data_IF_739652902662
#
_entry.id   IF_739652902662
#
_cell.length_a   1.000
_cell.length_b   1.000
_cell.length_c   1.000
_cell.angle_alpha   90.00
_cell.angle_beta   90.00
_cell.angle_gamma   90.00
#
_symmetry.space_group_name_H-M   'P 1'
#
loop_
_entity.id
_entity.type
_entity.pdbx_description
1 polymer ?
#
# COMPACT_ATOMS: atom_id res chain seq x y z
N UNK A 1 12.81 -37.33 -30.57
CA UNK A 1 13.86 -36.57 -31.04
C UNK A 1 13.79 -35.98 -31.92
N UNK A 2 13.31 -35.11 -32.41
CA UNK A 2 12.56 -34.60 -33.95
C UNK A 2 12.39 -32.99 -33.33
N UNK A 3 12.31 -32.44 -32.77
CA UNK A 3 11.21 -30.87 -32.25
C UNK A 3 12.44 -29.75 -32.45
N UNK A 4 13.82 -29.90 -33.22
CA UNK A 4 14.62 -28.58 -32.97
C UNK A 4 15.60 -28.33 -34.32
N UNK A 5 14.86 -28.70 -35.34
CA UNK A 5 15.44 -28.09 -36.70
C UNK A 5 14.67 -27.43 -37.58
N UNK A 6 13.38 -26.55 -37.19
CA UNK A 6 13.00 -25.75 -38.56
C UNK A 6 13.29 -24.36 -37.73
N UNK A 7 13.85 -23.73 -38.42
CA UNK A 7 13.36 -22.40 -38.01
C UNK A 7 11.87 -21.94 -38.44
N UNK A 8 11.49 -21.82 -37.43
CA UNK A 8 10.40 -21.35 -37.52
C UNK A 8 10.19 -19.93 -37.59
N UNK A 9 9.86 -19.37 -38.43
CA UNK A 9 9.01 -17.81 -38.38
C UNK A 9 8.35 -17.98 -37.31
N UNK A 10 8.62 -17.13 -35.92
CA UNK A 10 7.91 -17.06 -34.84
C UNK A 10 7.13 -15.01 -36.06
N UNK A 11 5.92 -15.73 -35.72
CA UNK A 11 4.88 -14.54 -35.53
C UNK A 11 5.10 -13.83 -34.09
N UNK A 12 5.07 -12.64 -34.35
CA UNK A 12 5.41 -11.78 -33.63
C UNK A 12 4.14 -11.45 -32.68
N UNK A 13 2.85 -11.41 -33.26
CA UNK A 13 1.64 -11.06 -33.30
C UNK A 13 1.27 -12.06 -32.00
N UNK A 14 1.13 -13.49 -32.59
CA UNK A 14 1.10 -14.26 -31.93
C UNK A 14 1.41 -14.81 -30.78
N UNK A 15 3.03 -14.30 -31.04
CA UNK A 15 3.25 -14.28 -29.48
C UNK A 15 3.12 -13.44 -28.47
N UNK A 16 3.01 -12.09 -28.99
CA UNK A 16 2.74 -11.65 -27.59
C UNK A 16 1.22 -11.29 -27.34
N UNK A 17 0.20 -11.84 -28.39
CA UNK A 17 -0.67 -12.59 -28.19
C UNK A 17 -1.02 -13.69 -26.70
N UNK A 18 -0.15 -14.53 -27.37
CA UNK A 18 0.61 -15.75 -26.32
C UNK A 18 0.91 -15.38 -25.06
N UNK A 19 2.00 -14.64 -24.86
CA UNK A 19 2.54 -14.04 -24.01
C UNK A 19 1.55 -12.81 -22.87
N UNK A 20 0.80 -12.10 -23.40
CA UNK A 20 -0.36 -11.58 -22.62
C UNK A 20 -1.45 -12.24 -22.15
N UNK A 21 -2.22 -13.53 -22.83
CA UNK A 21 -2.62 -14.03 -21.98
C UNK A 21 -1.75 -15.09 -20.82
N UNK A 22 -0.78 -15.58 -21.15
CA UNK A 22 0.25 -15.81 -19.57
C UNK A 22 0.53 -15.11 -18.64
N UNK A 23 0.70 -14.00 -18.59
CA UNK A 23 0.56 -12.83 -18.15
C UNK A 23 -0.45 -11.81 -17.54
N UNK A 24 -1.48 -12.38 -17.91
CA UNK A 24 -2.63 -11.55 -17.65
C UNK A 24 -2.76 -10.56 -16.31
N UNK A 25 -2.97 -9.01 -16.81
CA UNK A 25 -2.90 -7.82 -16.17
C UNK A 25 -3.61 -8.08 -15.41
N UNK A 26 -3.20 -8.17 -13.78
CA UNK A 26 -4.43 -8.54 -12.83
C UNK A 26 -4.72 -6.64 -12.58
N UNK A 27 -5.74 -6.93 -12.43
CA UNK A 27 -6.58 -6.09 -12.19
C UNK A 27 -6.23 -5.24 -10.68
N UNK A 28 -6.12 -4.18 -11.08
CA UNK A 28 -5.34 -3.26 -9.56
C UNK A 28 -6.38 -3.28 -8.54
N UNK A 29 -6.40 -3.34 -7.48
CA UNK A 29 -7.61 -2.98 -6.34
C UNK A 29 -8.15 -1.22 -6.75
N UNK A 30 -9.67 -1.70 -6.32
CA UNK A 30 -10.38 -0.45 -6.80
C UNK A 30 -11.51 -0.18 -5.93
N UNK A 31 -11.82 0.29 -4.82
CA UNK A 31 -13.12 0.90 -4.38
C UNK A 31 -14.36 0.63 -5.44
N UNK A 32 -15.42 -0.15 -5.11
CA UNK A 32 -16.56 -0.66 -5.76
C UNK A 32 -17.27 0.31 -5.73
N UNK A 33 -17.12 1.78 -5.76
CA UNK A 33 -17.73 2.78 -5.47
C UNK A 33 -17.64 3.93 -6.53
N UNK A 34 -18.31 4.81 -6.37
CA UNK A 34 -18.35 6.32 -7.32
C UNK A 34 -17.04 7.33 -6.36
N UNK A 35 -16.46 8.65 -7.04
CA UNK A 35 -16.03 8.76 -6.06
C UNK A 35 -16.22 9.69 -4.98
N UNK A 36 -17.58 10.43 -5.07
CA UNK A 36 -17.96 10.96 -4.21
C UNK A 36 -18.72 9.76 -3.11
N UNK A 37 -18.96 8.57 -2.90
CA UNK A 37 -19.29 7.42 -2.00
C UNK A 37 -18.39 7.36 -1.59
N UNK A 38 -17.08 7.06 -2.13
CA UNK A 38 -15.96 6.88 -1.99
C UNK A 38 -15.44 8.20 -0.69
N UNK A 39 -15.48 9.36 -1.05
CA UNK A 39 -15.15 10.61 0.09
C UNK A 39 -16.43 10.53 1.37
N UNK A 40 -17.64 10.46 1.13
CA UNK A 40 -18.28 10.62 1.86
C UNK A 40 -18.13 9.31 2.90
N UNK A 41 -17.66 7.92 2.12
CA UNK A 41 -17.72 6.71 3.19
C UNK A 41 -16.38 7.08 3.82
N UNK A 42 -15.54 7.10 3.28
CA UNK A 42 -14.39 7.46 3.94
C UNK A 42 -14.30 8.44 5.26
N UNK A 43 -14.99 9.63 4.91
CA UNK A 43 -14.98 10.86 6.01
C UNK A 43 -16.07 10.49 7.02
N UNK A 44 -17.20 9.15 6.92
CA UNK A 44 -17.58 8.79 8.22
C UNK A 44 -16.59 7.28 8.82
N UNK A 45 -15.88 6.74 7.86
CA UNK A 45 -15.18 6.03 8.49
C UNK A 45 -14.08 6.46 9.55
N UNK A 46 -13.46 7.55 9.49
CA UNK A 46 -12.46 8.76 9.79
C UNK A 46 -13.33 9.51 10.95
N UNK A 47 -14.87 9.44 10.87
CA UNK A 47 -15.29 10.07 12.19
C UNK A 47 -15.62 9.22 12.93
N UNK A 48 -15.77 7.77 12.50
CA UNK A 48 -16.37 6.94 13.71
C UNK A 48 -14.69 6.71 14.55
N UNK A 49 -13.86 6.30 13.70
CA UNK A 49 -12.10 6.01 14.44
C UNK A 49 -11.93 7.22 15.34
N UNK A 50 -11.96 8.72 15.24
CA UNK A 50 -11.76 9.60 16.01
C UNK A 50 -12.89 10.18 17.29
N UNK A 51 -13.92 9.39 17.01
CA UNK A 51 -14.82 9.29 17.77
C UNK A 51 -14.43 8.22 18.99
N UNK A 52 -14.45 6.61 18.42
CA UNK A 52 -13.82 5.86 19.07
C UNK A 52 -12.55 5.91 20.11
N UNK A 53 -11.92 6.63 19.88
CA UNK A 53 -11.09 7.89 20.87
C UNK A 53 -11.23 8.99 21.73
N UNK A 54 -12.52 8.71 21.59
CA UNK A 54 -13.04 10.21 22.99
C UNK A 54 -12.75 11.10 22.60
N UNK A 55 -12.76 11.58 21.08
CA UNK A 55 -12.13 12.78 20.73
C UNK A 55 -12.95 13.45 19.75
N UNK A 56 -13.21 14.93 20.18
CA UNK A 56 -14.07 15.48 18.57
C UNK A 56 -13.62 15.17 16.94
N UNK A 57 -14.48 14.97 16.40
CA UNK A 57 -14.10 14.95 14.95
C UNK A 57 -14.57 16.66 14.08
N UNK A 58 -13.54 17.13 13.53
CA UNK A 58 -13.23 17.84 13.01
C UNK A 58 -13.02 17.87 11.64
N UNK A 59 -13.81 18.59 10.75
CA UNK A 59 -13.80 17.94 9.27
C UNK A 59 -13.01 19.45 9.08
N UNK A 60 -11.72 19.34 9.06
CA UNK A 60 -11.00 20.50 8.15
C UNK A 60 -10.93 20.46 6.62
N UNK A 61 -10.38 21.96 6.08
CA UNK A 61 -10.69 21.39 4.53
C UNK A 61 -9.32 21.02 4.17
N UNK A 62 -8.32 20.90 4.66
CA UNK A 62 -6.85 20.06 4.85
C UNK A 62 -7.37 18.75 4.81
N UNK A 63 -8.36 18.16 5.76
CA UNK A 63 -8.64 16.78 6.25
C UNK A 63 -9.46 16.70 4.57
N UNK A 64 -10.47 17.15 4.62
CA UNK A 64 -11.47 17.14 3.07
C UNK A 64 -10.23 16.46 1.68
N UNK A 65 -9.62 17.79 1.78
CA UNK A 65 -8.47 17.43 0.26
C UNK A 65 -7.96 16.25 0.13
N UNK A 66 -6.84 15.78 1.49
CA UNK A 66 -6.56 14.82 1.79
C UNK A 66 -7.39 13.40 1.72
N UNK A 67 -8.55 13.34 1.60
CA UNK A 67 -9.77 12.31 1.81
C UNK A 67 -9.76 12.23 0.22
N UNK A 68 -10.48 13.34 -0.34
CA UNK A 68 -10.52 13.52 -1.71
C UNK A 68 -10.06 13.07 -2.29
N UNK A 69 -8.33 13.36 -2.43
CA UNK A 69 -7.19 12.80 -3.10
C UNK A 69 -7.20 11.09 -3.20
N UNK A 70 -7.68 10.53 -1.82
CA UNK A 70 -7.11 9.75 -1.56
C UNK A 70 -8.59 8.61 -2.14
N UNK A 71 -9.99 9.09 -2.14
CA UNK A 71 -10.98 8.86 -2.63
C UNK A 71 -10.79 8.42 -4.45
N UNK A 72 -10.31 9.98 -4.97
CA UNK A 72 -10.15 9.45 -6.62
C UNK A 72 -9.42 8.37 -6.73
N UNK A 73 -7.85 8.06 -6.02
CA UNK A 73 -7.15 7.47 -6.31
C UNK A 73 -7.38 5.96 -6.11
N UNK A 74 -8.65 5.26 -5.06
CA UNK A 74 -9.33 4.54 -4.93
C UNK A 74 -10.46 3.91 -5.62
N UNK A 75 -10.97 4.76 -6.51
CA UNK A 75 -12.34 4.76 -7.42
C UNK A 75 -11.57 4.47 -8.89
N UNK A 76 -10.52 5.23 -9.48
CA UNK A 76 -9.97 5.30 -10.78
C UNK A 76 -8.71 4.07 -11.15
N UNK A 77 -9.16 3.66 -12.44
CA UNK A 77 -8.13 2.95 -12.89
C UNK A 77 -6.64 3.37 -13.03
N UNK A 78 -5.52 3.41 -12.24
CA UNK A 78 -4.07 3.90 -11.98
C UNK A 78 -3.03 3.20 -12.26
N UNK A 79 -2.22 3.87 -13.14
CA UNK A 79 -0.91 3.37 -13.51
C UNK A 79 -0.37 2.63 -12.31
N UNK A 80 -0.44 3.46 -10.94
CA UNK A 80 0.12 3.57 -9.81
C UNK A 80 -0.86 2.16 -8.65
N UNK A 81 -0.19 1.44 -7.80
CA UNK A 81 -0.84 0.53 -7.14
C UNK A 81 -0.66 0.55 -5.66
N UNK A 82 -0.17 1.43 -4.92
CA UNK A 82 0.01 2.00 -3.99
C UNK A 82 -0.27 3.64 -3.67
N UNK A 83 -0.37 3.82 -2.33
CA UNK A 83 -0.11 5.35 -1.51
C UNK A 83 0.49 5.26 -0.73
N UNK A 84 1.54 6.56 -0.55
CA UNK A 84 2.11 7.16 0.48
C UNK A 84 1.58 8.58 1.52
N UNK A 85 1.01 8.29 2.58
CA UNK A 85 0.58 9.37 3.37
C UNK A 85 1.86 9.85 3.69
N UNK A 86 2.03 11.25 3.66
CA UNK A 86 3.12 11.85 4.14
C UNK A 86 3.32 13.17 4.72
N UNK A 87 4.20 13.18 5.93
CA UNK A 87 3.92 14.32 6.81
C UNK A 87 4.22 13.86 8.41
N UNK A 88 3.94 15.02 8.69
CA UNK A 88 4.54 15.50 10.19
C UNK A 88 3.79 14.20 11.49
N UNK A 89 4.20 13.95 12.42
CA UNK A 89 3.54 13.36 13.45
C UNK A 89 2.04 14.09 14.03
N UNK A 90 1.19 13.29 13.96
CA UNK A 90 -0.23 13.43 14.47
C UNK A 90 -1.11 14.23 13.99
N UNK A 91 -1.12 14.04 12.41
CA UNK A 91 -1.93 15.19 11.33
C UNK A 91 -2.92 13.73 10.81
N UNK A 92 -3.21 12.61 11.77
CA UNK A 92 -4.19 12.05 10.75
C UNK A 92 -3.76 10.18 10.26
N UNK A 93 -2.75 10.74 9.53
CA UNK A 93 -2.36 9.28 8.67
C UNK A 93 -2.92 7.81 8.91
N UNK A 94 -2.68 7.44 10.21
CA UNK A 94 -2.47 6.08 10.90
C UNK A 94 -4.63 6.47 11.24
N UNK A 95 -5.16 7.22 11.43
CA UNK A 95 -6.51 7.25 11.47
C UNK A 95 -7.39 6.70 10.28
N UNK A 96 -6.47 7.65 8.73
CA UNK A 96 -6.84 7.39 7.86
C UNK A 96 -6.55 5.45 7.16
N UNK A 97 -5.80 5.51 7.54
CA UNK A 97 -5.41 3.71 7.26
C UNK A 97 -6.32 2.78 7.96
N UNK A 98 -6.77 3.07 9.08
CA UNK A 98 -7.82 2.53 10.12
C UNK A 98 -9.01 2.65 9.28
N UNK A 99 -9.02 3.73 9.08
CA UNK A 99 -10.84 3.89 8.35
C UNK A 99 -11.09 3.20 7.10
N UNK A 100 -9.57 3.26 6.22
CA UNK A 100 -10.17 2.69 5.03
C UNK A 100 -9.90 0.96 5.11
N UNK A 101 -9.31 0.51 6.36
CA UNK A 101 -9.65 -0.68 6.71
C UNK A 101 -10.54 -1.23 6.96
N UNK A 102 -11.52 -0.33 7.55
CA UNK A 102 -12.98 -0.69 8.12
C UNK A 102 -14.18 -0.20 7.28
N UNK A 103 -13.83 0.46 6.63
CA UNK A 103 -14.35 0.95 5.08
C UNK A 103 -14.21 -0.76 4.05
N UNK A 104 -13.65 -1.22 3.66
CA UNK A 104 -12.83 -2.50 2.65
C UNK A 104 -13.64 -3.44 3.81
N UNK A 105 -13.84 -3.90 4.59
CA UNK A 105 -14.27 -5.17 5.57
C UNK A 105 -15.36 -4.72 5.59
N UNK A 106 -16.02 -3.52 5.95
CA UNK A 106 -17.78 -3.75 5.96
C UNK A 106 -18.45 -3.61 4.12
N UNK A 107 -17.44 -3.23 3.29
CA UNK A 107 -17.91 -3.19 1.69
C UNK A 107 -17.67 -5.14 1.20
N UNK A 108 -17.45 -5.53 2.03
CA UNK A 108 -17.37 -7.04 1.56
C UNK A 108 -17.02 -7.02 0.42
N UNK A 109 -15.39 -6.29 -0.54
CA UNK A 109 -15.32 -6.67 -1.76
C UNK A 109 -15.00 -8.05 -2.12
N UNK A 110 -15.63 -8.62 -3.17
CA UNK A 110 -14.79 -9.92 -3.63
C UNK A 110 -13.34 -9.85 -4.42
N UNK A 111 -12.40 -10.83 -4.15
CA UNK A 111 -11.54 -11.04 -4.81
C UNK A 111 -11.76 -11.47 -5.79
N UNK A 112 -11.10 -10.82 -7.11
CA UNK A 112 -11.75 -11.77 -8.15
C UNK A 112 -10.52 -12.76 -8.43
N UNK A 113 -9.74 -13.27 -8.04
CA UNK A 113 -8.63 -14.35 -8.05
C UNK A 113 -8.87 -15.32 -6.93
N UNK A 114 -9.63 -14.76 -5.95
CA UNK A 114 -9.77 -16.02 -4.99
C UNK A 114 -11.49 -16.20 -4.74
N UNK A 115 -11.75 -17.32 -4.15
CA UNK A 115 -13.19 -17.31 -3.62
C UNK A 115 -13.75 -16.35 -2.01
N UNK A 116 -13.01 -15.75 -1.95
CA UNK A 116 -12.90 -14.85 -0.68
C UNK A 116 -12.61 -13.48 -0.78
N UNK A 117 -13.29 -12.57 0.30
CA UNK A 117 -13.28 -11.12 -0.22
C UNK A 117 -11.90 -10.57 -0.05
N UNK A 118 -11.69 -9.35 -0.29
CA UNK A 118 -10.44 -8.53 0.38
C UNK A 118 -10.28 -7.87 1.65
N UNK A 119 -9.17 -8.40 2.50
CA UNK A 119 -9.35 -8.33 3.60
C UNK A 119 -7.84 -7.15 3.88
N UNK A 120 -7.67 -5.83 4.21
CA UNK A 120 -6.83 -4.98 4.47
C UNK A 120 -5.92 -5.61 5.96
N UNK A 121 -4.20 -5.74 5.83
CA UNK A 121 -3.69 -5.91 6.97
C UNK A 121 -3.18 -4.91 7.33
N UNK A 122 -3.14 -4.37 7.88
CA UNK A 122 -2.51 -3.54 9.02
C UNK A 122 -0.98 -3.71 9.50
N UNK A 123 -0.15 -3.42 9.85
CA UNK A 123 1.12 -3.85 10.20
C UNK A 123 2.02 -2.07 10.42
N UNK A 124 2.64 -1.71 12.04
CA UNK A 124 3.68 -1.05 11.99
C UNK A 124 4.80 -1.02 11.33
N UNK A 125 5.64 -0.55 11.39
CA UNK A 125 6.97 -1.09 10.43
C UNK A 125 7.86 -1.78 11.51
N UNK A 126 7.90 -1.42 13.06
CA UNK A 126 8.92 -2.39 13.70
C UNK A 126 8.39 -3.60 13.98
N UNK A 127 7.00 -3.71 14.46
CA UNK A 127 6.33 -5.14 14.17
C UNK A 127 6.77 -5.70 13.09
N UNK A 128 6.43 -5.47 11.48
CA UNK A 128 6.81 -5.62 10.50
C UNK A 128 8.18 -6.79 10.36
N UNK A 129 9.03 -5.93 11.26
CA UNK A 129 10.38 -6.24 11.63
C UNK A 129 10.76 -7.02 12.54
N UNK A 130 9.39 -7.28 13.23
CA UNK A 130 9.98 -8.15 14.35
C UNK A 130 9.73 -9.39 13.70
N UNK A 131 8.53 -9.67 13.06
CA UNK A 131 7.83 -10.92 12.47
C UNK A 131 9.16 -11.12 11.51
N UNK A 132 9.78 -10.94 10.61
CA UNK A 132 10.29 -10.90 9.87
C UNK A 132 11.59 -12.14 10.28
N UNK A 133 12.21 -11.45 11.58
CA UNK A 133 13.00 -12.61 12.45
C UNK A 133 12.50 -13.96 13.41
N UNK A 134 11.03 -13.46 13.42
CA UNK A 134 10.62 -14.61 14.62
C UNK A 134 9.77 -15.48 14.00
N UNK A 135 9.09 -14.87 12.73
CA UNK A 135 8.01 -16.15 11.84
C UNK A 135 8.21 -15.93 10.54
N UNK A 136 8.71 -16.80 9.90
CA UNK A 136 9.36 -16.85 8.43
C UNK A 136 7.70 -16.98 7.29
N UNK A 137 6.82 -17.89 8.13
CA UNK A 137 5.76 -17.99 7.55
C UNK A 137 4.71 -16.76 7.43
N UNK A 138 4.13 -16.34 8.96
CA UNK A 138 3.50 -15.18 8.77
C UNK A 138 4.54 -14.25 7.92
N UNK A 139 5.72 -13.70 7.93
CA UNK A 139 6.78 -13.14 6.99
C UNK A 139 6.51 -12.75 5.26
N UNK A 140 6.26 -14.28 5.11
CA UNK A 140 5.94 -14.63 3.51
C UNK A 140 4.27 -14.67 3.47
N UNK A 141 3.34 -14.55 4.46
CA UNK A 141 2.20 -14.33 4.13
C UNK A 141 2.24 -12.47 3.87
N UNK A 142 2.68 -11.97 5.25
CA UNK A 142 2.87 -10.25 4.94
C UNK A 142 3.15 -9.64 3.58
N UNK A 143 4.25 -10.76 2.86
CA UNK A 143 4.98 -10.33 1.92
C UNK A 143 4.13 -10.38 0.50
N UNK A 144 2.75 -11.64 0.63
CA UNK A 144 1.75 -11.64 -0.24
C UNK A 144 0.52 -11.25 -0.17
N UNK A 145 0.19 -10.59 0.92
CA UNK A 145 -1.02 -9.83 1.45
C UNK A 145 -1.73 -8.87 0.06
N UNK A 146 -2.68 -9.56 0.03
CA UNK A 146 -3.21 -8.59 -1.28
C UNK A 146 -3.78 -6.95 -0.96
N UNK A 147 -3.98 -6.75 0.18
CA UNK A 147 -4.18 -5.28 0.78
C UNK A 147 -3.28 -5.14 1.78
N UNK A 148 -2.16 -4.44 1.86
CA UNK A 148 -1.36 -4.42 3.01
C UNK A 148 -1.29 -2.83 3.17
N UNK A 149 -1.14 -2.59 4.31
CA UNK A 149 -0.69 -0.56 5.31
C UNK A 149 0.03 -1.41 6.23
N UNK A 150 1.19 -0.16 5.55
CA UNK A 150 2.33 -0.17 6.67
C UNK A 150 2.73 1.27 7.32
N UNK A 151 2.28 1.13 8.40
CA UNK A 151 2.27 2.13 9.32
C UNK A 151 3.20 2.66 9.85
N UNK A 152 3.73 3.98 10.02
CA UNK A 152 5.19 4.60 10.78
C UNK A 152 6.48 3.96 9.80
N UNK A 153 6.49 3.76 8.86
CA UNK A 153 7.59 3.67 7.76
C UNK A 153 8.71 4.81 7.98
N UNK A 154 9.63 4.23 8.33
CA UNK A 154 11.25 4.79 8.83
C UNK A 154 11.11 5.02 10.31
N UNK A 155 10.18 4.38 11.25
CA UNK A 155 10.78 4.06 12.63
C UNK A 155 11.47 2.47 12.76
N UNK A 156 11.52 1.91 12.43
CA UNK A 156 12.36 0.79 12.05
C UNK A 156 13.54 0.48 12.11
N UNK A 157 14.31 -0.30 12.66
CA UNK A 157 15.48 -0.54 12.15
C UNK A 157 15.69 -0.66 10.55
N UNK A 158 17.07 -0.46 9.96
CA UNK A 158 16.98 -0.61 8.80
C UNK A 158 17.66 -2.17 8.40
N UNK A 159 18.68 -2.28 9.47
CA UNK A 159 19.05 -3.60 9.08
C UNK A 159 18.95 -4.24 10.05
N UNK A 160 18.71 -5.72 10.34
CA UNK A 160 19.00 -6.64 11.61
C UNK A 160 19.62 -8.07 11.08
N UNK A 161 20.24 -8.13 11.99
CA UNK A 161 20.83 -10.05 11.98
C UNK A 161 20.07 -11.01 11.79
N UNK A 162 20.17 -11.64 10.91
CA UNK A 162 19.79 -13.13 10.86
C UNK A 162 20.36 -13.92 10.68
N UNK A 163 20.82 -14.69 11.69
CA UNK A 163 21.30 -15.88 11.34
C UNK A 163 23.29 -15.60 10.96
N UNK A 164 23.57 -14.90 11.43
CA UNK A 164 24.47 -14.17 10.89
C UNK A 164 24.79 -13.65 9.63
N UNK A 165 23.83 -13.24 9.07
CA UNK A 165 23.42 -12.28 7.58
C UNK A 165 22.75 -10.65 8.32
N UNK A 166 23.32 -9.84 7.25
CA UNK A 166 22.55 -8.67 7.67
C UNK A 166 21.09 -8.50 6.92
N UNK A 167 20.23 -8.39 6.99
CA UNK A 167 18.90 -8.37 5.97
C UNK A 167 18.28 -7.11 6.36
N UNK A 168 17.59 -6.52 5.24
CA UNK A 168 16.86 -5.00 5.20
C UNK A 168 14.99 -5.84 4.95
N UNK A 169 14.42 -6.02 5.78
CA UNK A 169 13.09 -6.15 5.82
C UNK A 169 12.08 -5.40 4.93
N UNK A 170 12.72 -4.28 5.33
CA UNK A 170 11.78 -2.83 4.43
C UNK A 170 11.99 -2.84 3.29
N UNK A 171 13.40 -3.19 2.86
CA UNK A 171 13.51 -3.31 1.92
C UNK A 171 13.42 -4.49 0.67
N UNK A 172 13.09 -5.76 1.20
CA UNK A 172 12.66 -7.43 1.09
C UNK A 172 11.31 -6.52 0.38
N UNK A 173 10.49 -6.45 1.20
CA UNK A 173 9.15 -6.28 1.43
C UNK A 173 8.73 -5.67 0.18
N UNK A 174 9.18 -4.41 -0.12
CA UNK A 174 8.50 -3.15 -1.10
C UNK A 174 8.98 -3.60 -2.03
N UNK A 175 10.79 -4.31 -2.21
CA UNK A 175 10.71 -4.91 -3.64
C UNK A 175 10.00 -5.77 -4.14
N UNK A 176 9.44 -6.66 -2.99
CA UNK A 176 8.25 -7.72 -3.56
C UNK A 176 7.22 -7.82 -3.63
N UNK A 177 6.24 -6.42 -2.70
CA UNK A 177 5.29 -5.63 -3.20
C UNK A 177 5.03 -5.48 -4.69
N UNK A 178 6.10 -4.43 -5.09
CA UNK A 178 6.49 -4.03 -6.26
C UNK A 178 6.84 -4.90 -7.39
N UNK A 179 7.29 -5.68 -7.45
CA UNK A 179 7.61 -7.08 -8.47
C UNK A 179 5.89 -7.30 -8.76
N UNK A 180 5.21 -7.88 -7.57
CA UNK A 180 4.02 -8.34 -7.65
C UNK A 180 2.62 -7.37 -7.75
N UNK A 181 2.98 -5.95 -7.84
CA UNK A 181 2.12 -5.04 -8.27
C UNK A 181 0.82 -4.98 -7.32
N UNK A 182 1.48 -5.56 -5.84
CA UNK A 182 0.61 -5.41 -4.92
C UNK A 182 -0.02 -4.18 -4.24
N UNK A 183 -0.96 -4.06 -3.59
CA UNK A 183 -2.14 -2.84 -3.09
C UNK A 183 -1.05 -2.74 -1.95
N UNK A 184 -0.23 -1.54 -2.10
CA UNK A 184 -0.21 -1.22 -0.63
C UNK A 184 0.02 0.30 -0.08
N UNK A 185 -0.37 0.75 1.13
CA UNK A 185 -0.50 1.95 1.57
C UNK A 185 0.60 1.98 3.00
N UNK A 186 1.29 3.35 3.00
CA UNK A 186 2.16 3.34 3.75
C UNK A 186 2.06 4.98 4.69
N UNK A 187 1.99 4.91 5.63
CA UNK A 187 2.06 6.32 6.42
C UNK A 187 3.64 6.36 6.65
N UNK A 188 4.37 7.95 6.42
CA UNK A 188 5.53 7.87 6.95
C UNK A 188 5.76 9.36 7.35
N UNK A 189 6.78 9.65 8.24
CA UNK A 189 7.12 11.40 8.14
C UNK A 189 8.53 11.50 7.91
N UNK A 190 8.98 10.94 6.77
CA UNK A 190 10.21 10.90 5.76
C UNK A 190 10.04 11.63 4.73
N UNK A 191 10.40 12.75 4.05
CA UNK A 191 10.47 13.40 2.91
C UNK A 191 11.26 12.35 1.67
N UNK A 192 10.66 12.64 0.63
CA UNK A 192 11.05 11.93 -0.23
C UNK A 192 12.51 11.68 -0.31
N UNK A 193 13.51 12.67 -0.19
CA UNK A 193 14.88 12.73 0.07
C UNK A 193 15.56 11.72 1.21
N UNK A 194 15.04 11.87 2.07
CA UNK A 194 14.69 10.91 2.82
C UNK A 194 14.42 9.32 3.19
N UNK A 195 13.72 9.05 2.50
CA UNK A 195 13.25 8.08 1.65
C UNK A 195 14.59 7.20 0.85
N UNK A 196 15.25 8.18 -0.08
CA UNK A 196 16.46 7.59 -0.56
C UNK A 196 17.52 7.30 0.28
N UNK A 197 18.20 8.28 0.99
CA UNK A 197 18.88 8.36 2.38
C UNK A 197 18.60 7.14 2.88
N UNK A 198 17.75 6.23 3.19
CA UNK A 198 17.36 5.27 4.28
C UNK A 198 17.23 4.15 3.51
N UNK A 199 16.22 4.02 2.74
CA UNK A 199 16.21 3.02 2.06
C UNK A 199 16.93 2.69 0.43
N UNK A 200 17.90 3.55 0.03
CA UNK A 200 18.64 3.90 -1.06
C UNK A 200 17.54 3.69 -2.55
N UNK A 201 18.59 4.47 -3.46
CA UNK A 201 17.60 5.10 -4.75
C UNK A 201 16.62 4.19 -5.14
N UNK A 202 17.16 2.91 -5.47
CA UNK A 202 16.45 2.22 -6.16
C UNK A 202 14.59 1.87 -5.44
N UNK A 203 14.28 1.74 -4.36
CA UNK A 203 13.61 1.47 -3.48
C UNK A 203 12.64 2.89 -3.66
N UNK A 204 13.43 4.22 -3.25
CA UNK A 204 12.66 5.55 -3.73
C UNK A 204 12.16 5.71 -4.99
N UNK A 205 12.77 5.13 -6.05
CA UNK A 205 12.59 4.84 -7.73
C UNK A 205 11.27 3.88 -7.78
N UNK A 206 11.77 2.69 -7.34
CA UNK A 206 9.94 1.64 -7.09
C UNK A 206 8.91 2.08 -6.42
N UNK A 207 9.46 3.21 -5.06
CA UNK A 207 8.14 3.99 -4.47
C UNK A 207 7.29 5.14 -5.24
N UNK A 208 8.33 6.02 -6.13
CA UNK A 208 7.85 6.88 -6.94
C UNK A 208 7.20 6.66 -8.29
N UNK A 209 7.13 4.94 -8.75
CA UNK A 209 6.51 4.29 -9.75
C UNK A 209 5.43 3.74 -9.36
N UNK A 210 4.84 3.01 -8.17
CA UNK A 210 4.42 2.41 -7.60
C UNK A 210 2.76 2.70 -6.69
N UNK A 211 3.48 4.34 -6.34
CA UNK A 211 2.78 4.99 -5.39
C UNK A 211 2.57 6.34 -5.77
N UNK A 212 1.47 6.44 -4.91
CA UNK A 212 0.38 8.09 -5.16
C UNK A 212 1.38 9.08 -3.88
N UNK A 213 1.41 10.03 -4.46
CA UNK A 213 1.66 10.30 -2.47
C UNK A 213 0.86 11.72 -2.64
N UNK A 214 0.60 11.21 -1.17
CA UNK A 214 -0.50 12.02 -0.44
C UNK A 214 0.28 12.96 0.57
N UNK A 215 0.43 14.17 0.61
CA UNK A 215 1.02 15.58 1.31
C UNK A 215 0.19 15.45 2.64
N UNK A 216 0.47 15.61 3.98
CA UNK A 216 -0.23 15.93 5.11
C UNK A 216 1.06 17.34 5.73
N UNK A 217 0.29 18.28 5.56
CA UNK A 217 0.96 19.57 5.46
C UNK A 217 0.23 20.11 6.98
N UNK A 218 -0.89 19.83 7.37
CA UNK A 218 -1.74 19.86 8.48
C UNK A 218 -1.25 19.53 9.54
N UNK A 219 -1.43 21.00 10.97
CA UNK A 219 -0.52 20.90 12.18
C UNK A 219 -1.27 19.56 12.64
N UNK A 220 -0.63 18.94 14.01
CA UNK A 220 -0.95 17.71 14.46
C UNK A 220 -2.46 18.04 14.98
N UNK A 221 -3.52 17.44 14.96
CA UNK A 221 -4.77 16.87 15.96
C UNK A 221 -4.32 16.74 17.00
N UNK A 222 -3.25 16.55 17.57
CA UNK A 222 -3.04 16.12 19.41
C UNK A 222 -2.77 17.42 19.93
N UNK A 223 -2.70 18.20 19.31
CA UNK A 223 -2.44 19.78 20.07
C UNK A 223 -3.64 20.57 19.85
N UNK A 224 -4.78 20.28 19.51
CA UNK A 224 -5.92 20.71 19.54
C UNK A 224 -6.72 19.91 20.35
N UNK A 225 -6.85 21.11 21.51
CA UNK A 225 -7.66 20.40 22.88
C UNK A 225 -9.64 20.78 22.61
#
# INVERSE_FOLDING_TARGET
MELINKKTRINAEALMSALQHRKGTMPRFNLPLSEEDAFVSLMSAIQVEVEFRRREFVATEELKAQVRRLSTFLTQENCKFGVVLAGGCGNGKTTIIKALQSLVNVLHIPNPYTDKEYVMRIIDAKSMVAICKSNYEDWKRLMHQDLLAIDDLGTEPREVMDYGNIINPTVDILTRRYENQLFTIISTNLTPPQISQVYGERIADRMREMMEIIPFTNTSYRVLK
#
